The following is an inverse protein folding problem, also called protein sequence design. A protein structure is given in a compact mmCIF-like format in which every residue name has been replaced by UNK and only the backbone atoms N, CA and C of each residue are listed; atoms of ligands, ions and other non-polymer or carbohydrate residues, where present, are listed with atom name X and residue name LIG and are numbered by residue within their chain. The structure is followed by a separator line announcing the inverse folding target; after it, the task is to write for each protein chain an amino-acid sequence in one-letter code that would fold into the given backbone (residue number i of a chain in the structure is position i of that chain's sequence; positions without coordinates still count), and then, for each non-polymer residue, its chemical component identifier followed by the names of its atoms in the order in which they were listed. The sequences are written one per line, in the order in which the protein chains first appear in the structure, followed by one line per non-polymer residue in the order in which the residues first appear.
data_IF_518501897264
#
_entry.id   IF_518501897264
#
_cell.length_a   1.000
_cell.length_b   1.000
_cell.length_c   1.000
_cell.angle_alpha   90.00
_cell.angle_beta   90.00
_cell.angle_gamma   90.00
#
_symmetry.space_group_name_H-M   'P 1'
#
loop_
_entity.id
_entity.type
_entity.pdbx_description
1 polymer ?
#
# COMPACT_ATOMS: atom_id res chain seq x y z
N UNK A 1 6.81 13.37 7.45
CA UNK A 1 6.31 12.70 6.15
C UNK A 1 6.86 11.80 6.58
N UNK A 2 6.09 10.47 7.06
CA UNK A 2 6.89 8.99 7.05
C UNK A 2 7.24 8.58 5.76
N UNK A 3 8.51 7.93 5.90
CA UNK A 3 9.23 7.51 5.08
C UNK A 3 9.89 6.07 5.45
N UNK A 4 9.87 4.88 4.80
CA UNK A 4 10.73 4.00 5.24
C UNK A 4 12.15 3.69 4.14
N UNK A 5 13.15 3.25 4.20
CA UNK A 5 14.21 2.96 3.89
C UNK A 5 14.83 1.66 3.73
N UNK A 6 15.17 1.50 2.60
CA UNK A 6 15.73 0.02 2.33
C UNK A 6 16.58 -0.03 1.57
N UNK A 7 17.71 -0.96 1.56
CA UNK A 7 18.62 -1.45 0.56
C UNK A 7 18.47 -2.26 -0.67
N UNK A 8 17.89 -3.03 -0.52
CA UNK A 8 17.36 -4.00 -1.57
C UNK A 8 15.84 -3.94 -1.13
N UNK A 9 15.40 -3.51 -2.53
CA UNK A 9 13.46 -3.17 -2.76
C UNK A 9 12.69 -4.35 -2.73
N UNK A 10 13.44 -5.42 -3.40
CA UNK A 10 13.22 -7.00 -3.87
C UNK A 10 12.26 -7.56 -2.10
N UNK A 11 13.36 -7.51 -1.07
CA UNK A 11 12.53 -7.55 -0.10
C UNK A 11 11.75 -6.97 0.22
N UNK A 12 11.05 -6.25 -0.04
CA UNK A 12 9.98 -5.26 0.37
C UNK A 12 8.85 -6.05 0.26
N UNK A 13 8.33 -6.77 -0.47
CA UNK A 13 6.94 -7.39 -0.90
C UNK A 13 6.93 -8.48 0.16
N UNK A 14 8.19 -9.37 0.24
CA UNK A 14 8.09 -10.49 1.32
C UNK A 14 8.08 -10.03 3.49
N UNK A 15 8.90 -8.75 3.45
CA UNK A 15 8.34 -8.17 5.07
C UNK A 15 7.15 -7.58 4.92
N UNK A 16 6.46 -6.93 3.45
CA UNK A 16 4.97 -6.64 3.53
C UNK A 16 4.05 -7.87 3.85
N UNK A 17 4.29 -8.86 3.53
CA UNK A 17 3.57 -10.27 3.54
C UNK A 17 3.44 -10.56 5.14
N UNK A 18 4.72 -10.66 5.80
CA UNK A 18 4.46 -10.63 7.11
C UNK A 18 3.83 -9.73 8.05
N UNK A 19 4.04 -8.51 7.80
CA UNK A 19 3.36 -7.14 8.51
C UNK A 19 1.88 -7.66 7.99
N UNK A 20 1.61 -7.63 7.09
CA UNK A 20 -0.03 -7.99 7.20
C UNK A 20 -0.77 -9.40 7.42
N UNK A 21 0.20 -10.76 7.91
CA UNK A 21 -0.27 -11.83 8.38
C UNK A 21 -0.38 -11.56 9.40
N UNK A 22 0.73 -10.74 10.29
CA UNK A 22 0.78 -10.44 11.67
C UNK A 22 0.19 -9.22 12.38
N UNK A 23 -0.62 -8.53 11.28
CA UNK A 23 -1.63 -7.33 11.77
C UNK A 23 -2.93 -7.75 12.54
N UNK A 24 -3.20 -7.15 13.34
CA UNK A 24 -4.28 -7.04 14.14
C UNK A 24 -5.64 -6.95 12.99
N UNK A 25 -6.81 -7.37 13.11
CA UNK A 25 -8.11 -7.51 12.05
C UNK A 25 -8.41 -5.83 11.92
N UNK A 26 -8.78 -5.60 10.79
CA UNK A 26 -9.00 -4.19 10.64
C UNK A 26 -10.59 -4.39 10.11
N UNK A 27 -11.41 -3.28 10.60
CA UNK A 27 -12.92 -3.75 10.61
C UNK A 27 -13.40 -3.57 8.87
N UNK A 28 -14.16 -4.45 8.73
CA UNK A 28 -14.72 -4.39 6.74
C UNK A 28 -13.56 -4.66 5.98
N UNK A 29 -11.73 -4.97 6.61
CA UNK A 29 -10.73 -4.66 5.66
C UNK A 29 -10.34 -5.88 5.08
N UNK A 30 -9.89 -6.37 4.82
CA UNK A 30 -8.70 -7.48 4.14
C UNK A 30 -7.95 -7.36 3.67
N UNK A 31 -6.49 -7.64 4.05
CA UNK A 31 -5.44 -7.41 2.84
C UNK A 31 -5.15 -8.37 1.77
N UNK A 32 -5.00 -7.95 0.89
CA UNK A 32 -5.47 -8.87 -0.28
C UNK A 32 -3.63 -9.24 -0.86
N UNK A 33 -2.43 -8.20 -0.15
CA UNK A 33 -1.25 -8.74 -0.66
C UNK A 33 -0.41 -7.58 -0.85
N UNK A 34 0.63 -7.68 -1.56
CA UNK A 34 1.33 -6.48 -2.05
C UNK A 34 2.19 -6.85 -3.18
N UNK A 35 2.69 -6.13 -4.41
CA UNK A 35 3.47 -5.98 -5.62
C UNK A 35 4.52 -5.04 -5.62
N UNK A 36 5.56 -4.97 -6.30
CA UNK A 36 6.39 -4.52 -6.30
C UNK A 36 6.79 -4.08 -7.71
N UNK A 37 6.53 -2.63 -8.69
CA UNK A 37 5.78 -2.62 -10.00
C UNK A 37 7.39 -1.43 -10.03
N UNK A 38 7.94 -1.80 -11.55
CA UNK A 38 9.49 -1.66 -12.00
C UNK A 38 8.51 -0.22 -12.73
N UNK A 39 8.86 1.27 -12.48
CA UNK A 39 8.67 2.16 -13.43
C UNK A 39 9.55 2.65 -14.79
N UNK A 40 10.86 1.91 -14.31
CA UNK A 40 11.94 2.32 -15.29
C UNK A 40 12.91 1.36 -15.61
N UNK A 41 13.69 0.93 -16.81
CA UNK A 41 14.45 -0.31 -16.79
C UNK A 41 15.58 -0.22 -15.68
N UNK A 42 15.90 1.14 -15.19
CA UNK A 42 17.32 1.29 -14.41
C UNK A 42 16.95 0.99 -12.83
N UNK A 43 15.71 0.46 -12.77
CA UNK A 43 15.10 0.12 -11.51
C UNK A 43 15.37 0.99 -10.22
N UNK A 44 15.35 2.57 -10.47
CA UNK A 44 15.34 3.38 -9.87
C UNK A 44 14.11 4.30 -9.36
N UNK A 45 13.06 4.21 -10.21
CA UNK A 45 11.59 4.48 -9.39
C UNK A 45 10.54 3.25 -9.34
N UNK A 46 10.20 2.85 -8.28
CA UNK A 46 9.11 1.89 -8.04
C UNK A 46 8.12 2.29 -7.75
N UNK A 47 7.16 1.33 -7.44
CA UNK A 47 5.94 1.31 -6.71
C UNK A 47 5.76 -0.01 -5.77
N UNK A 48 5.23 0.30 -4.99
CA UNK A 48 4.97 -0.81 -3.42
C UNK A 48 3.26 -0.39 -4.13
N UNK A 49 2.62 -2.09 -4.19
CA UNK A 49 1.37 -1.53 -4.36
C UNK A 49 1.04 -2.80 -3.77
N UNK A 50 -0.20 -2.08 -2.87
CA UNK A 50 -0.81 -3.21 -1.65
C UNK A 50 -1.89 -2.89 -2.09
N UNK A 51 -2.87 -4.10 -2.14
CA UNK A 51 -4.59 -4.18 -2.30
C UNK A 51 -4.87 -4.84 -0.91
N UNK A 52 -6.14 -3.87 -0.71
CA UNK A 52 -6.88 -4.43 0.18
C UNK A 52 -8.18 -4.45 -0.49
N UNK A 53 -9.45 -5.44 0.54
CA UNK A 53 -10.59 -6.10 -0.09
C UNK A 53 -11.16 -5.19 1.20
N UNK A 54 -12.15 -3.82 0.38
CA UNK A 54 -12.95 -3.04 1.13
C UNK A 54 -14.72 -3.18 1.51
N UNK A 55 -14.96 -3.81 2.23
CA UNK A 55 -16.69 -3.88 2.34
C UNK A 55 -17.64 -3.24 3.54
N UNK A 56 -18.16 -1.86 3.18
CA UNK A 56 -18.07 -0.98 4.64
C UNK A 56 -19.81 -1.34 5.54
N UNK A 57 -20.23 -2.80 5.06
CA UNK A 57 -21.52 -3.22 5.29
C UNK A 57 -21.74 -4.33 4.64
N UNK A 58 -22.58 -5.07 5.53
CA UNK A 58 -23.54 -6.41 5.15
C UNK A 58 -23.49 -6.74 4.05
N UNK A 59 -24.32 -5.67 3.34
CA UNK A 59 -25.11 -5.33 1.88
C UNK A 59 -24.48 -4.73 0.68
N UNK A 60 -23.27 -3.87 1.72
CA UNK A 60 -22.42 -3.48 0.78
C UNK A 60 -21.74 -4.17 -0.47
N UNK A 61 -21.34 -3.37 -1.96
CA UNK A 61 -20.70 -4.45 -2.52
C UNK A 61 -19.44 -4.49 -2.07
N UNK A 62 -18.19 -5.35 -2.56
CA UNK A 62 -17.03 -5.29 -2.03
C UNK A 62 -16.40 -4.11 -3.08
N UNK A 63 -15.02 -3.84 -2.51
CA UNK A 63 -14.94 -2.96 -3.43
C UNK A 63 -13.07 -3.49 -3.03
N UNK A 64 -12.33 -3.49 -4.29
CA UNK A 64 -10.55 -4.00 -4.26
C UNK A 64 -10.43 -1.97 -4.44
N UNK A 65 -9.44 -2.09 -3.03
CA UNK A 65 -9.01 -0.80 -2.99
C UNK A 65 -7.58 -0.73 -2.89
N UNK A 66 -6.44 -0.34 -3.98
CA UNK A 66 -5.36 -0.31 -4.01
C UNK A 66 -4.36 1.09 -3.93
N UNK A 67 -3.54 0.97 -2.68
CA UNK A 67 -2.75 2.05 -2.24
C UNK A 67 -1.02 1.85 -2.66
N UNK A 68 -1.05 2.78 -3.89
CA UNK A 68 0.14 3.03 -4.60
C UNK A 68 1.32 3.68 -3.64
N UNK A 69 2.16 3.08 -2.89
CA UNK A 69 3.36 3.87 -2.36
C UNK A 69 4.19 4.02 -3.74
N UNK A 70 5.01 5.22 -4.09
CA UNK A 70 6.27 5.97 -4.67
C UNK A 70 7.39 5.47 -4.05
N UNK A 71 8.35 4.75 -4.03
CA UNK A 71 9.51 4.07 -4.04
C UNK A 71 10.82 4.42 -5.34
N UNK A 72 11.97 5.96 -4.07
CA UNK A 72 12.53 5.95 -5.48
C UNK A 72 13.89 5.70 -5.00
N UNK A 73 14.43 5.52 -5.67
CA UNK A 73 16.22 4.94 -5.06
C UNK A 73 17.26 6.25 -5.05
N UNK A 74 17.67 6.76 -3.81
CA UNK A 74 18.40 7.83 -3.48
C UNK A 74 19.79 7.83 -4.58
N UNK A 75 20.34 8.52 -4.36
CA UNK A 75 22.17 8.86 -4.75
C UNK A 75 22.94 8.01 -4.61
N UNK A 76 22.91 7.60 -2.86
CA UNK A 76 23.54 7.11 -2.21
C UNK A 76 22.96 5.42 -2.64
N UNK A 77 22.03 4.99 -3.13
CA UNK A 77 22.12 3.36 -3.70
C UNK A 77 21.13 3.10 -2.83
N UNK A 78 20.18 3.82 -1.44
CA UNK A 78 19.21 3.21 -0.63
C UNK A 78 17.61 4.10 -1.27
N UNK A 79 16.74 2.53 -1.36
CA UNK A 79 15.46 3.09 -1.74
C UNK A 79 14.75 3.94 -0.31
N UNK A 80 13.63 4.43 -0.84
CA UNK A 80 13.23 5.48 0.21
C UNK A 80 11.91 5.13 -0.28
N UNK A 81 10.96 4.88 0.54
CA UNK A 81 8.95 4.79 0.04
C UNK A 81 8.89 6.16 0.58
N UNK A 82 7.94 7.20 0.28
CA UNK A 82 7.35 7.95 0.44
C UNK A 82 5.45 8.09 1.13
N UNK A 83 5.33 7.11 2.06
CA UNK A 83 4.21 6.83 2.59
C UNK A 83 3.29 8.07 2.37
N UNK A 84 3.40 9.94 2.68
CA UNK A 84 2.46 10.64 2.19
C UNK A 84 2.06 10.72 1.30
N UNK A 85 3.14 10.36 -0.18
CA UNK A 85 2.82 10.56 -1.51
C UNK A 85 1.70 8.94 -1.97
N UNK A 86 1.29 8.72 -1.37
CA UNK A 86 0.67 7.36 -1.69
C UNK A 86 -1.06 8.09 -2.07
N UNK A 87 -1.01 7.56 -3.35
CA UNK A 87 -2.45 7.57 -4.34
C UNK A 87 -2.58 5.72 -4.09
N UNK A 88 -4.24 6.41 -3.86
CA UNK A 88 -5.31 5.14 -2.83
C UNK A 88 -6.43 5.15 -4.44
N UNK A 89 -6.71 3.73 -4.96
CA UNK A 89 -7.78 3.62 -6.10
C UNK A 89 -8.49 3.08 -5.26
N UNK A 90 -9.46 2.96 -5.64
CA UNK A 90 -10.96 2.54 -5.44
C UNK A 90 -11.58 1.84 -6.56
N UNK A 91 -11.11 0.45 -6.89
CA UNK A 91 -11.99 -0.76 -8.03
C UNK A 91 -13.09 -1.33 -8.27
N UNK A 92 -13.75 -1.54 -9.03
CA UNK A 92 -15.05 -2.18 -8.83
C UNK A 92 -15.30 -2.96 -9.79
N UNK A 93 -16.05 -4.34 -9.81
CA UNK A 93 -15.93 -5.12 -10.75
C UNK A 93 -17.18 -5.06 -11.29
N UNK A 94 -16.92 -4.58 -13.13
CA UNK A 94 -18.11 -3.95 -13.73
C UNK A 94 -17.83 -4.68 -15.02
N UNK A 95 -18.78 -5.85 -15.13
CA UNK A 95 -19.34 -6.84 -16.56
C UNK A 95 -17.82 -7.60 -16.33
N UNK A 96 -17.40 -8.18 -15.15
CA UNK A 96 -16.18 -9.02 -15.45
C UNK A 96 -14.43 -8.31 -15.53
N UNK A 97 -14.36 -7.00 -15.74
CA UNK A 97 -13.14 -6.08 -15.99
C UNK A 97 -13.08 -5.35 -14.26
N UNK A 98 -11.79 -5.21 -13.64
CA UNK A 98 -11.92 -4.18 -12.46
C UNK A 98 -11.57 -2.80 -13.38
N UNK A 99 -12.82 -1.85 -13.19
CA UNK A 99 -12.89 -0.14 -13.39
C UNK A 99 -12.74 0.64 -12.20
N UNK A 100 -11.70 1.35 -12.45
CA UNK A 100 -11.25 2.37 -11.15
C UNK A 100 -12.93 3.20 -11.13
N UNK A 101 -13.07 2.99 -9.93
CA UNK A 101 -14.46 4.40 -10.05
C UNK A 101 -14.05 5.52 -8.95
N UNK A 102 -12.68 5.42 -8.61
CA UNK A 102 -12.14 6.78 -7.65
C UNK A 102 -10.64 6.89 -7.42
N UNK A 103 -10.08 7.54 -7.97
CA UNK A 103 -8.84 7.74 -7.56
C UNK A 103 -8.35 9.09 -6.61
N UNK A 104 -7.58 9.19 -5.34
CA UNK A 104 -7.17 10.24 -4.81
C UNK A 104 -5.91 10.06 -3.44
N UNK A 105 -5.42 11.14 -3.38
CA UNK A 105 -4.42 11.42 -2.35
C UNK A 105 -4.65 10.39 -1.27
N UNK A 106 -3.25 10.02 -0.32
CA UNK A 106 -3.90 9.22 1.22
C UNK A 106 -4.59 10.55 1.75
N UNK A 107 -4.44 12.02 2.07
CA UNK A 107 -4.94 13.06 2.85
C UNK A 107 -6.70 12.55 2.49
N UNK A 108 -7.22 12.75 1.06
CA UNK A 108 -9.01 12.65 0.25
C UNK A 108 -9.13 11.31 1.14
N UNK A 109 -8.59 10.16 0.68
CA UNK A 109 -8.87 9.04 1.01
C UNK A 109 -9.16 8.74 2.47
N UNK A 110 -8.38 9.85 3.88
CA UNK A 110 -8.96 9.56 5.05
C UNK A 110 -10.57 9.92 5.09
N UNK A 111 -10.70 10.57 4.20
CA UNK A 111 -12.16 11.67 4.59
C UNK A 111 -13.33 9.95 3.83
N UNK A 112 -13.06 9.64 2.93
CA UNK A 112 -14.05 8.32 1.77
C UNK A 112 -13.72 7.51 2.42
N UNK A 113 -12.71 6.60 2.89
CA UNK A 113 -12.15 5.68 3.44
C UNK A 113 -11.25 5.11 4.97
N UNK A 114 -11.85 5.64 5.69
CA UNK A 114 -10.89 5.97 7.13
C UNK A 114 -10.59 4.40 7.25
N UNK A 115 -11.51 2.97 7.49
CA UNK A 115 -11.16 2.17 7.83
C UNK A 115 -10.30 1.18 6.87
N UNK A 116 -9.82 1.68 5.48
CA UNK A 116 -8.93 1.32 4.66
C UNK A 116 -7.56 2.40 5.05
N UNK A 117 -7.63 3.34 5.22
CA UNK A 117 -6.76 4.40 5.31
C UNK A 117 -5.71 3.81 6.83
N UNK A 118 -6.67 4.03 8.04
CA UNK A 118 -6.30 3.52 9.09
C UNK A 118 -5.70 1.80 8.94
N UNK A 119 -5.88 0.94 8.53
CA UNK A 119 -5.14 -0.32 8.22
C UNK A 119 -3.84 -0.37 7.61
N UNK A 120 -4.14 0.92 5.92
CA UNK A 120 -2.63 0.99 5.54
C UNK A 120 -1.55 2.25 6.47
N UNK A 121 -1.95 2.84 7.36
CA UNK A 121 -0.77 3.80 7.92
C UNK A 121 -0.55 2.65 9.05
N UNK A 122 -0.96 1.98 9.68
CA UNK A 122 -0.47 0.74 11.14
C UNK A 122 0.42 -0.23 9.95
N UNK A 123 0.18 -0.85 8.38
CA UNK A 123 0.97 -1.46 7.96
C UNK A 123 2.15 -0.95 7.81
N UNK A 124 2.35 0.34 7.48
CA UNK A 124 3.48 1.08 7.02
C UNK A 124 4.29 1.47 7.88
N UNK A 125 3.66 1.81 9.37
CA UNK A 125 4.24 1.99 10.51
C UNK A 125 4.72 0.82 10.93
N UNK A 126 4.18 -0.86 10.96
CA UNK A 126 4.87 -1.89 11.18
C UNK A 126 5.93 -2.50 10.05
N UNK A 127 5.59 -1.71 8.84
CA UNK A 127 6.95 -1.84 7.96
C UNK A 127 8.32 -1.14 8.17
N UNK A 128 7.95 -0.27 8.39
CA UNK A 128 8.72 0.97 9.05
C UNK A 128 9.99 0.29 10.14
N UNK A 129 8.83 -0.25 10.81
CA UNK A 129 9.45 -0.52 11.92
C UNK A 129 10.77 -2.04 11.72
N UNK A 130 9.64 -3.13 11.00
CA UNK A 130 10.44 -4.10 10.96
C UNK A 130 11.88 -3.85 9.95
N UNK A 131 12.09 -2.70 8.79
CA UNK A 131 12.82 -2.43 8.20
C UNK A 131 14.65 -1.64 9.18
N UNK A 132 13.85 -0.63 10.14
CA UNK A 132 14.98 0.08 10.52
C UNK A 132 15.39 -1.07 11.82
N UNK A 133 15.08 -2.26 12.26
CA UNK A 133 15.82 -3.16 13.14
C UNK A 133 16.63 -4.52 12.01
N UNK A 134 16.49 -3.75 10.88
CA UNK A 134 17.44 -4.95 10.00
C UNK A 134 18.53 -4.17 9.55
N UNK A 135 18.07 -3.15 9.35
CA UNK A 135 19.61 -1.65 9.48
C UNK A 135 20.42 -1.61 10.14
#
# INVERSE_FOLDING_TARGET
MQNFRLANPEALVDIYRRVAQEAAPAKNVSRGGADLRKLDEAGSNLELVITYVYKPGRFAKEKTVVAVVPVKRAENGVFVGEVGATVIRVLSMKKGNLEEEWSGSLEEAKAQLPEVVGAFEADMEALTKTLSKRS
#
